data_IF_948847747090
#
_entry.id   IF_948847747090
#
_cell.length_a   1.000
_cell.length_b   1.000
_cell.length_c   1.000
_cell.angle_alpha   90.00
_cell.angle_beta   90.00
_cell.angle_gamma   90.00
#
_symmetry.space_group_name_H-M   'P 1'
#
loop_
_entity.id
_entity.type
_entity.pdbx_description
1 polymer ?
#
# COMPACT_ATOMS: atom_id res chain seq x y z
N UNK A 1 -11.59 -31.74 -1.75
CA UNK A 1 -10.97 -31.33 -0.30
C UNK A 1 -11.33 -29.73 -0.55
N UNK A 2 -12.02 -29.61 0.59
CA UNK A 2 -12.16 -28.01 0.81
C UNK A 2 -11.23 -27.19 1.61
N UNK A 3 -10.74 -25.60 0.98
CA UNK A 3 -10.01 -24.83 1.90
C UNK A 3 -11.17 -23.68 2.08
N UNK A 4 -10.82 -23.07 3.14
CA UNK A 4 -11.90 -22.22 4.38
C UNK A 4 -10.30 -20.72 3.98
N UNK A 5 -10.91 -19.58 3.32
CA UNK A 5 -10.19 -18.98 3.64
C UNK A 5 -10.80 -17.95 4.94
N UNK A 6 -10.03 -17.34 5.90
CA UNK A 6 -10.57 -16.87 7.32
C UNK A 6 -9.82 -15.06 7.22
N UNK A 7 -10.32 -14.33 7.04
CA UNK A 7 -9.91 -12.43 7.31
C UNK A 7 -9.91 -12.48 9.04
N UNK A 8 -8.50 -12.39 9.14
CA UNK A 8 -8.53 -12.25 10.56
C UNK A 8 -8.24 -10.92 10.77
N UNK A 9 -8.83 -10.16 11.74
CA UNK A 9 -8.40 -8.64 12.83
C UNK A 9 -8.06 -8.31 13.89
N UNK A 10 -7.18 -8.10 14.08
CA UNK A 10 -6.90 -7.47 15.40
C UNK A 10 -6.84 -6.24 15.99
N UNK A 11 -7.43 -5.49 16.87
CA UNK A 11 -7.75 -4.28 17.18
C UNK A 11 -7.70 -4.15 18.56
N UNK A 12 -6.55 -4.51 19.39
CA UNK A 12 -6.30 -4.06 20.54
C UNK A 12 -6.74 -2.69 21.11
N UNK A 13 -7.36 -1.89 20.78
CA UNK A 13 -7.63 -0.33 21.31
C UNK A 13 -9.36 -0.21 20.78
N UNK A 14 -9.83 -1.59 20.58
CA UNK A 14 -11.28 -1.55 19.98
C UNK A 14 -12.09 -0.89 21.26
N UNK A 15 -12.86 0.37 20.86
CA UNK A 15 -13.81 0.56 22.01
C UNK A 15 -14.91 -0.44 22.44
N UNK A 16 -15.17 -1.03 22.09
CA UNK A 16 -16.29 -1.93 22.02
C UNK A 16 -16.32 -3.22 22.65
N UNK A 17 -14.81 -3.21 22.95
CA UNK A 17 -14.11 -4.49 23.33
C UNK A 17 -13.97 -5.80 22.22
N UNK A 18 -14.32 -5.84 21.58
CA UNK A 18 -14.12 -6.35 20.09
C UNK A 18 -12.82 -6.66 19.83
N UNK A 19 -11.86 -6.90 20.33
CA UNK A 19 -10.58 -7.21 19.81
C UNK A 19 -10.31 -8.11 19.18
N UNK A 20 -10.80 -9.09 18.47
CA UNK A 20 -10.83 -9.93 17.75
C UNK A 20 -12.07 -10.09 16.52
N UNK A 21 -12.01 -10.23 15.53
CA UNK A 21 -12.84 -10.39 14.59
C UNK A 21 -12.34 -11.50 13.57
N UNK A 22 -13.44 -12.65 12.90
CA UNK A 22 -13.32 -13.36 11.84
C UNK A 22 -14.39 -13.50 10.93
N UNK A 23 -13.75 -13.40 9.68
CA UNK A 23 -15.14 -13.65 8.92
C UNK A 23 -14.07 -14.87 7.60
N UNK A 24 -15.06 -16.26 7.83
CA UNK A 24 -15.30 -16.88 6.95
C UNK A 24 -15.76 -16.58 5.38
N UNK A 25 -14.64 -17.10 4.53
CA UNK A 25 -15.36 -16.87 2.78
C UNK A 25 -14.52 -18.32 2.79
N UNK A 26 -15.62 -18.97 1.62
CA UNK A 26 -15.63 -19.78 1.05
C UNK A 26 -14.34 -19.34 -0.73
N UNK A 27 -13.61 -20.22 -1.48
CA UNK A 27 -13.29 -19.84 -2.10
C UNK A 27 -13.98 -19.26 -3.75
N UNK A 28 -15.50 -19.15 -3.04
CA UNK A 28 -16.18 -18.93 -4.51
C UNK A 28 -17.11 -17.64 -4.13
N UNK A 29 -17.14 -16.92 -2.87
CA UNK A 29 -17.62 -15.84 -2.33
C UNK A 29 -17.13 -14.48 -2.67
N UNK A 30 -17.68 -14.22 -4.06
CA UNK A 30 -16.65 -12.57 -4.51
C UNK A 30 -16.83 -11.46 -3.45
N UNK A 31 -16.30 -9.97 -3.81
CA UNK A 31 -14.82 -10.46 -4.18
C UNK A 31 -13.90 -10.48 -2.78
N UNK A 32 -12.52 -11.32 -3.18
CA UNK A 32 -12.07 -11.56 -2.29
C UNK A 32 -10.68 -10.39 -2.02
N UNK A 33 -10.70 -10.75 -0.70
CA UNK A 33 -9.58 -9.74 -0.12
C UNK A 33 -7.82 -10.44 -0.81
N UNK A 34 -7.48 -10.26 -1.39
CA UNK A 34 -6.03 -10.74 -1.80
C UNK A 34 -4.73 -10.41 -1.66
N UNK A 35 -4.77 -10.08 -0.04
CA UNK A 35 -3.72 -10.19 0.72
C UNK A 35 -3.13 -11.40 1.10
N UNK A 36 -3.67 -12.30 0.88
CA UNK A 36 -2.92 -14.03 1.48
C UNK A 36 -1.70 -13.84 1.41
N UNK A 37 -0.93 -14.53 2.23
CA UNK A 37 0.82 -14.46 2.40
C UNK A 37 1.26 -15.55 1.85
N UNK A 38 2.26 -15.57 1.23
CA UNK A 38 3.28 -16.41 0.82
C UNK A 38 2.80 -17.93 1.15
N UNK A 39 3.13 -17.60 2.63
CA UNK A 39 2.99 -19.07 3.16
C UNK A 39 1.92 -20.08 3.49
N UNK A 40 0.80 -18.98 3.47
CA UNK A 40 -0.58 -19.86 3.06
C UNK A 40 -0.54 -20.17 2.23
N UNK A 41 -0.97 -19.48 1.05
CA UNK A 41 -1.07 -20.00 -0.41
C UNK A 41 -0.28 -21.17 -1.01
N UNK A 42 1.08 -22.08 -0.10
CA UNK A 42 1.94 -22.61 -0.37
C UNK A 42 1.42 -23.99 0.00
N UNK A 43 0.26 -23.71 1.16
CA UNK A 43 -0.35 -24.57 1.64
C UNK A 43 -1.68 -25.79 1.60
N UNK A 44 -1.90 -24.89 0.21
CA UNK A 44 -3.60 -24.74 -0.48
C UNK A 44 -2.82 -25.99 -1.53
N UNK A 45 -3.98 -27.37 -1.35
CA UNK A 45 -3.72 -28.48 -2.73
C UNK A 45 -4.30 -27.99 -3.90
N UNK A 46 -3.92 -28.11 -5.06
CA UNK A 46 -4.09 -28.19 -6.32
C UNK A 46 -5.75 -27.92 -6.12
N UNK A 47 -6.43 -27.52 -7.17
CA UNK A 47 -7.84 -27.33 -7.35
C UNK A 47 -7.83 -26.25 -9.21
N UNK A 48 -9.19 -27.46 -9.10
CA UNK A 48 -9.81 -26.94 -10.68
C UNK A 48 -10.78 -26.06 -10.27
N UNK A 49 -11.31 -25.39 -9.08
CA UNK A 49 -12.40 -24.40 -9.08
C UNK A 49 -11.71 -22.90 -9.59
N UNK A 50 -12.46 -22.67 -10.75
CA UNK A 50 -12.11 -21.11 -11.31
C UNK A 50 -11.87 -20.02 -10.48
N UNK A 51 -12.91 -19.83 -9.56
CA UNK A 51 -12.94 -19.06 -8.81
C UNK A 51 -11.57 -19.19 -7.50
N UNK A 52 -11.58 -20.22 -7.19
CA UNK A 52 -10.28 -20.07 -6.45
C UNK A 52 -8.87 -20.13 -7.10
N UNK A 53 -8.84 -20.37 -8.73
CA UNK A 53 -7.84 -20.25 -8.93
C UNK A 53 -7.44 -18.52 -10.29
N UNK A 54 -8.86 -17.78 -10.13
CA UNK A 54 -8.50 -16.43 -10.35
C UNK A 54 -8.14 -15.90 -8.92
N UNK A 55 -8.66 -16.14 -7.56
CA UNK A 55 -8.05 -15.67 -6.42
C UNK A 55 -6.71 -15.68 -5.91
N UNK A 56 -6.57 -16.98 -6.11
CA UNK A 56 -5.00 -16.99 -6.02
C UNK A 56 -3.58 -16.79 -6.70
N UNK A 57 -4.20 -16.56 -8.15
CA UNK A 57 -3.63 -15.39 -9.09
C UNK A 57 -3.72 -13.94 -8.73
N UNK A 58 -4.90 -13.00 -8.02
CA UNK A 58 -5.10 -11.90 -7.39
C UNK A 58 -3.66 -12.02 -5.92
N UNK A 59 -3.72 -13.10 -5.32
CA UNK A 59 -2.72 -12.98 -4.00
C UNK A 59 -1.49 -13.01 -4.90
N UNK A 60 -1.02 -13.81 -5.57
CA UNK A 60 0.09 -13.83 -6.06
C UNK A 60 0.82 -12.54 -6.73
N UNK A 61 -0.60 -12.10 -7.83
CA UNK A 61 0.07 -10.55 -7.94
C UNK A 61 0.00 -9.29 -6.83
N UNK A 62 -0.53 -9.39 -6.07
CA UNK A 62 -0.14 -8.88 -5.07
C UNK A 62 0.72 -9.34 -4.13
N UNK A 63 1.37 -9.95 -4.15
CA UNK A 63 2.58 -10.34 -3.54
C UNK A 63 3.79 -9.83 -3.95
N UNK A 64 3.82 -10.02 -5.81
CA UNK A 64 4.84 -9.35 -6.81
C UNK A 64 4.87 -8.11 -6.87
N UNK A 65 3.66 -7.46 -6.46
CA UNK A 65 3.98 -5.71 -6.24
C UNK A 65 5.23 -5.00 -5.49
N UNK A 66 4.92 -6.02 -4.69
CA UNK A 66 5.89 -5.34 -3.18
C UNK A 66 5.49 -4.23 -2.51
N UNK A 67 6.13 -3.85 -1.70
CA UNK A 67 6.31 -3.03 -1.17
C UNK A 67 7.11 -2.03 -1.28
N UNK A 68 7.25 -0.81 -2.63
CA UNK A 68 8.04 0.30 -2.61
C UNK A 68 8.99 0.63 -1.24
N UNK A 69 9.98 0.90 -1.37
CA UNK A 69 10.75 1.89 -0.31
C UNK A 69 10.76 2.86 -0.43
N UNK A 70 10.39 3.99 0.75
CA UNK A 70 9.77 5.05 0.41
C UNK A 70 11.30 5.71 1.87
N UNK A 71 11.81 6.60 1.20
CA UNK A 71 12.85 7.29 2.04
C UNK A 71 12.59 8.90 2.42
N UNK A 72 13.22 9.41 3.81
CA UNK A 72 12.83 10.90 3.43
C UNK A 72 13.66 11.72 2.30
N UNK A 73 13.12 12.97 2.13
CA UNK A 73 13.42 13.42 1.27
C UNK A 73 12.89 12.91 -0.64
N UNK A 74 12.94 11.97 -0.68
CA UNK A 74 12.29 11.67 -2.08
C UNK A 74 11.14 12.14 -2.39
N UNK A 75 11.42 12.52 -3.65
CA UNK A 75 10.38 13.24 -4.62
C UNK A 75 9.13 12.00 -5.23
N UNK A 76 8.46 12.30 -5.09
CA UNK A 76 7.54 11.28 -5.80
C UNK A 76 6.39 12.11 -7.13
N UNK A 77 6.17 11.44 -8.00
CA UNK A 77 5.02 11.64 -8.44
C UNK A 77 4.08 10.78 -8.65
N UNK A 78 2.48 11.33 -8.67
CA UNK A 78 1.71 10.25 -8.78
C UNK A 78 0.95 10.29 -9.89
N UNK A 79 0.66 9.29 -10.90
CA UNK A 79 -0.16 9.04 -12.28
C UNK A 79 -1.31 10.14 -12.45
N UNK A 80 -2.00 10.71 -11.64
CA UNK A 80 -3.22 11.36 -11.40
C UNK A 80 -3.10 12.34 -10.38
N UNK A 81 -3.82 13.79 -10.40
CA UNK A 81 -4.02 14.36 -9.32
C UNK A 81 -4.80 13.73 -8.53
N UNK A 82 -4.27 14.03 -7.14
CA UNK A 82 -5.08 13.72 -5.86
C UNK A 82 -5.70 14.52 -5.18
N UNK A 83 -6.99 15.14 -5.02
CA UNK A 83 -7.53 16.00 -4.00
C UNK A 83 -7.69 15.94 -2.66
N UNK A 84 -7.40 16.85 -1.86
CA UNK A 84 -6.92 16.36 -0.63
C UNK A 84 -8.82 17.53 0.43
N UNK A 85 -8.45 16.99 1.61
CA UNK A 85 -9.92 17.85 2.03
C UNK A 85 -9.82 19.15 2.41
N UNK A 86 -8.72 19.60 2.57
CA UNK A 86 -8.73 20.69 2.07
C UNK A 86 -8.83 21.79 1.47
N UNK A 87 -9.33 20.49 0.12
CA UNK A 87 -9.06 21.20 -1.36
C UNK A 87 -8.10 21.75 -2.08
N UNK A 88 -6.97 21.16 -1.53
CA UNK A 88 -5.28 21.23 -2.31
C UNK A 88 -5.71 19.85 -3.05
N UNK A 89 -5.12 20.01 -4.24
CA UNK A 89 -5.09 19.23 -5.39
C UNK A 89 -3.26 19.18 -6.19
N UNK A 90 -2.73 17.90 -6.21
CA UNK A 90 -1.41 17.92 -6.39
C UNK A 90 -1.38 16.48 -6.25
N UNK A 91 -0.01 16.28 -7.88
CA UNK A 91 0.14 14.88 -7.98
C UNK A 91 1.93 14.37 -7.91
N UNK A 92 2.72 15.68 -7.18
CA UNK A 92 3.87 15.80 -6.77
C UNK A 92 4.31 16.11 -5.50
N UNK A 93 4.37 15.31 -4.78
CA UNK A 93 5.12 15.45 -3.57
C UNK A 93 6.58 15.37 -2.79
N UNK A 94 7.16 15.31 -1.78
CA UNK A 94 8.55 15.41 -1.30
C UNK A 94 7.80 14.19 -0.04
N UNK A 95 8.41 12.86 0.14
CA UNK A 95 8.53 12.14 1.35
C UNK A 95 8.79 12.71 2.84
N UNK A 96 8.61 12.84 3.86
CA UNK A 96 8.43 12.82 4.93
C UNK A 96 8.19 11.62 5.94
N UNK A 97 9.63 11.20 6.73
CA UNK A 97 9.65 10.35 7.96
C UNK A 97 9.68 10.50 9.08
N UNK A 98 8.41 10.25 10.12
CA UNK A 98 8.88 10.06 11.45
C UNK A 98 8.28 9.34 11.97
N UNK A 99 9.59 8.64 11.83
CA UNK A 99 9.71 7.00 13.04
C UNK A 99 9.23 5.97 11.50
N UNK A 100 8.04 5.48 12.03
CA UNK A 100 6.76 4.19 11.07
C UNK A 100 6.21 5.18 9.87
N UNK A 101 5.94 6.45 10.39
CA UNK A 101 4.72 7.13 10.18
C UNK A 101 5.60 8.11 8.44
N UNK A 102 4.99 7.43 7.55
CA UNK A 102 5.11 8.09 6.18
C UNK A 102 3.78 9.47 6.11
N UNK A 103 4.81 10.47 5.81
CA UNK A 103 4.17 12.29 5.36
C UNK A 103 4.17 12.28 4.08
N UNK A 104 3.79 13.19 3.43
CA UNK A 104 4.64 14.00 2.67
C UNK A 104 4.11 15.59 2.62
N UNK A 105 5.28 16.38 2.38
CA UNK A 105 5.27 17.68 2.09
C UNK A 105 5.15 18.12 0.68
N UNK A 106 4.76 19.65 0.13
CA UNK A 106 4.61 20.21 -0.78
C UNK A 106 5.85 20.90 -1.57
N UNK A 107 6.73 20.93 -0.57
CA UNK A 107 8.16 21.51 -0.96
C UNK A 107 9.24 20.81 -0.17
N UNK A 108 11.10 20.83 -0.55
CA UNK A 108 11.62 20.14 -0.49
C UNK A 108 12.07 20.00 1.43
N UNK A 109 11.60 21.63 1.50
CA UNK A 109 12.57 21.87 2.83
C UNK A 109 10.99 22.29 3.68
N UNK A 110 9.76 21.98 3.08
CA UNK A 110 8.28 21.82 3.91
C UNK A 110 8.10 21.26 5.03
N UNK A 111 7.11 21.79 5.89
CA UNK A 111 6.67 20.80 6.62
C UNK A 111 5.94 19.71 5.93
N UNK A 112 5.55 18.44 6.70
CA UNK A 112 4.47 17.80 6.16
C UNK A 112 2.96 17.84 6.76
N UNK A 113 2.40 17.70 5.40
CA UNK A 113 1.02 18.55 5.58
C UNK A 113 0.14 17.30 5.12
N UNK A 114 0.21 16.44 4.07
CA UNK A 114 -0.72 15.29 4.11
C UNK A 114 -0.39 13.75 4.05
N UNK A 115 -1.35 12.96 4.07
CA UNK A 115 -1.13 11.09 4.26
C UNK A 115 -2.21 10.82 3.33
N UNK A 116 -0.94 10.15 2.36
CA UNK A 116 -2.17 8.85 1.69
C UNK A 116 -1.69 7.87 2.44
N UNK A 117 -2.53 6.97 2.50
CA UNK A 117 -2.65 5.54 2.65
C UNK A 117 -2.02 4.58 2.09
N UNK A 118 -0.89 3.59 2.34
CA UNK A 118 -1.00 2.69 1.18
C UNK A 118 0.09 2.92 0.14
N UNK A 119 0.41 4.17 0.64
CA UNK A 119 1.39 5.24 -0.23
C UNK A 119 2.46 4.09 -1.07
N UNK A 120 2.88 3.25 -0.57
CA UNK A 120 4.53 2.57 -0.64
C UNK A 120 3.89 1.26 -1.73
N UNK A 121 2.63 0.97 -2.14
CA UNK A 121 1.71 -0.03 -2.51
C UNK A 121 0.98 0.78 -4.05
N UNK A 122 0.79 2.35 -4.30
CA UNK A 122 0.61 2.69 -5.57
C UNK A 122 1.61 3.33 -6.15
N UNK A 123 0.94 2.97 -7.24
CA UNK A 123 1.90 3.25 -8.40
C UNK A 123 2.01 4.90 -8.70
N UNK A 124 3.36 5.32 -7.93
CA UNK A 124 4.13 6.37 -8.75
C UNK A 124 5.55 6.30 -9.14
N UNK A 125 5.92 7.83 -9.72
CA UNK A 125 7.23 7.34 -9.92
C UNK A 125 8.14 8.10 -8.83
N UNK A 126 9.58 7.97 -9.36
CA UNK A 126 10.28 8.86 -8.16
C UNK A 126 10.91 9.85 -9.17
N UNK A 127 10.68 10.64 -8.66
CA UNK A 127 11.47 12.00 -9.64
C UNK A 127 12.93 12.21 -9.34
N UNK A 128 14.07 12.32 -9.89
CA UNK A 128 15.32 12.54 -9.66
C UNK A 128 15.24 13.87 -9.51
N UNK A 129 15.77 14.28 -8.27
CA UNK A 129 16.47 15.34 -7.81
C UNK A 129 17.64 15.89 -8.57
N UNK A 130 17.74 16.50 -9.82
CA UNK A 130 18.66 17.11 -10.33
C UNK A 130 19.40 18.33 -8.96
N UNK A 131 20.17 17.65 -8.25
CA UNK A 131 21.06 18.79 -7.53
C UNK A 131 22.12 19.20 -8.64
N UNK A 132 21.68 20.41 -9.18
CA UNK A 132 22.11 21.74 -9.70
C UNK A 132 23.38 21.84 -9.27
N UNK A 133 24.37 21.78 -9.24
CA UNK A 133 25.68 22.34 -8.64
C UNK A 133 25.86 23.55 -8.78
N UNK A 134 25.62 24.84 -8.09
CA UNK A 134 26.17 25.55 -8.83
C UNK A 134 27.64 26.20 -9.15
N UNK A 135 27.87 26.41 -10.04
CA UNK A 135 28.90 26.25 -11.11
C UNK A 135 29.26 28.01 -11.00
N UNK A 136 30.18 28.34 -10.30
CA UNK A 136 31.03 29.53 -9.89
C UNK A 136 31.51 29.49 -10.85
N UNK A 137 31.14 30.64 -11.68
CA UNK A 137 32.32 31.10 -12.78
C UNK A 137 32.93 32.56 -12.20
N UNK A 138 34.14 31.91 -11.76
CA UNK A 138 34.75 33.34 -11.01
C UNK A 138 35.84 34.22 -12.34
#
# INVERSE_FOLDING_TARGET
MFAAVVLVRWNPRASDGYVFAYKDLDETAGPFECECPERILRLLDPTDNHAALVWRRRCIRNLMRGSRKLEDGMQIRLPSKIRFTDGYEGDVFFIRKQGRKTTLALTADGPPCYRIGNLARMNFTIVPQTRVHKTLFG
#
